data_IF_576453812793
#
_entry.id   IF_576453812793
#
_cell.length_a   1.000
_cell.length_b   1.000
_cell.length_c   1.000
_cell.angle_alpha   90.00
_cell.angle_beta   90.00
_cell.angle_gamma   90.00
#
_symmetry.space_group_name_H-M   'P 1'
#
loop_
_entity.id
_entity.type
_entity.pdbx_description
1 polymer ?
#
# COMPACT_ATOMS: atom_id res chain seq x y z
N UNK A 1 -4.38 9.76 -21.23
CA UNK A 1 -4.24 10.98 -20.51
C UNK A 1 -2.89 10.58 -19.51
N UNK A 2 -1.81 11.39 -18.69
CA UNK A 2 -0.39 11.33 -18.96
C UNK A 2 -0.84 11.03 -17.12
N UNK A 3 -0.79 10.28 -16.57
CA UNK A 3 -0.69 9.37 -15.20
C UNK A 3 0.55 9.91 -14.30
N UNK A 4 1.90 9.66 -14.92
CA UNK A 4 3.00 9.77 -14.62
C UNK A 4 4.42 10.26 -15.40
N UNK A 5 4.55 11.64 -14.69
CA UNK A 5 5.87 11.73 -15.99
C UNK A 5 7.28 12.12 -14.73
N UNK A 6 8.69 11.85 -15.66
CA UNK A 6 9.81 11.79 -14.94
C UNK A 6 10.61 12.72 -15.82
N UNK A 7 11.08 13.36 -15.55
CA UNK A 7 12.02 14.81 -16.53
C UNK A 7 13.11 15.12 -16.09
N UNK A 8 14.31 14.08 -16.48
CA UNK A 8 15.65 14.71 -16.33
C UNK A 8 16.72 14.05 -15.47
N UNK A 9 15.79 12.82 -15.14
CA UNK A 9 15.65 11.93 -13.61
C UNK A 9 17.29 11.47 -14.06
N UNK A 10 17.99 11.49 -12.43
CA UNK A 10 19.49 11.20 -12.75
C UNK A 10 19.96 10.53 -11.31
N UNK A 11 20.42 9.49 -11.18
CA UNK A 11 20.56 8.85 -10.35
C UNK A 11 22.29 8.43 -9.85
N UNK A 12 23.11 9.06 -8.94
CA UNK A 12 24.46 8.78 -8.71
C UNK A 12 24.72 8.52 -7.54
N UNK A 13 25.35 7.75 -7.16
CA UNK A 13 26.27 6.85 -5.79
C UNK A 13 27.60 7.01 -5.45
N UNK A 14 28.33 8.14 -5.02
CA UNK A 14 29.42 9.04 -4.35
C UNK A 14 30.46 9.24 -5.38
N UNK A 15 29.72 9.76 -6.39
CA UNK A 15 29.96 10.72 -7.58
C UNK A 15 29.98 9.49 -9.32
N UNK A 16 29.81 8.53 -9.22
CA UNK A 16 29.52 7.84 -10.04
C UNK A 16 28.16 7.46 -10.17
N UNK A 17 27.96 7.92 -11.70
CA UNK A 17 26.53 8.13 -12.40
C UNK A 17 25.68 6.56 -13.06
N UNK A 18 24.63 6.12 -12.57
CA UNK A 18 24.35 5.28 -12.44
C UNK A 18 23.32 5.37 -13.85
N UNK A 19 23.26 6.45 -14.25
CA UNK A 19 22.32 6.63 -15.25
C UNK A 19 21.71 8.64 -14.92
N UNK A 20 21.63 8.86 -16.19
CA UNK A 20 21.13 10.77 -16.15
C UNK A 20 20.16 10.48 -17.41
N UNK A 21 19.49 11.97 -17.38
CA UNK A 21 19.10 12.82 -18.62
C UNK A 21 17.51 11.50 -18.86
N UNK A 22 17.19 10.71 -17.83
CA UNK A 22 16.31 10.13 -18.10
C UNK A 22 14.65 10.72 -18.08
N UNK A 23 13.97 10.83 -19.46
CA UNK A 23 12.45 11.16 -19.48
C UNK A 23 11.96 9.75 -19.69
N UNK A 24 10.50 10.16 -18.92
CA UNK A 24 9.86 9.16 -19.01
C UNK A 24 8.32 9.96 -19.00
N UNK A 25 7.08 9.17 -19.92
CA UNK A 25 5.95 9.32 -19.75
C UNK A 25 5.32 8.46 -19.86
N UNK A 26 3.84 8.13 -18.79
CA UNK A 26 3.08 7.00 -18.47
C UNK A 26 1.65 7.34 -18.81
N UNK A 27 1.11 6.97 -20.12
CA UNK A 27 -0.20 7.47 -19.84
C UNK A 27 -1.32 6.01 -19.00
N UNK A 28 -2.70 6.63 -19.05
CA UNK A 28 -3.41 5.62 -18.46
C UNK A 28 -3.45 4.23 -19.48
N UNK A 29 -3.63 3.34 -19.05
CA UNK A 29 -3.66 1.82 -19.52
C UNK A 29 -2.11 1.49 -20.28
N UNK A 30 -1.25 2.39 -20.20
CA UNK A 30 0.42 1.84 -20.42
C UNK A 30 0.69 0.40 -20.58
N UNK A 31 1.61 -0.10 -20.96
CA UNK A 31 2.36 -1.51 -20.56
C UNK A 31 4.01 -1.16 -20.96
N UNK A 32 4.53 -1.04 -19.88
CA UNK A 32 5.99 -0.10 -20.34
C UNK A 32 6.81 -1.45 -19.47
N UNK A 33 7.90 -1.59 -20.25
CA UNK A 33 8.87 -2.96 -20.26
C UNK A 33 10.31 -1.89 -20.33
N UNK A 34 10.60 -1.95 -18.91
CA UNK A 34 11.90 -1.72 -18.84
C UNK A 34 12.74 -2.48 -18.60
N UNK A 35 14.07 -2.56 -20.09
CA UNK A 35 15.00 -3.59 -20.50
C UNK A 35 16.32 -2.86 -20.42
N UNK A 36 17.23 -3.42 -20.23
CA UNK A 36 18.55 -3.38 -19.98
C UNK A 36 19.52 -4.46 -19.20
N UNK A 37 20.65 -4.24 -18.88
CA UNK A 37 21.90 -5.06 -18.47
C UNK A 37 21.42 -5.12 -16.81
N UNK A 38 21.94 -6.22 -16.17
CA UNK A 38 22.09 -6.24 -14.58
C UNK A 38 23.16 -5.05 -14.18
N UNK A 39 22.77 -4.31 -13.05
CA UNK A 39 23.05 -3.22 -12.49
C UNK A 39 22.98 -1.67 -13.26
N UNK A 40 21.78 -1.72 -14.76
CA UNK A 40 21.77 -0.62 -15.17
C UNK A 40 21.43 0.26 -14.39
N UNK A 41 20.61 0.46 -13.27
CA UNK A 41 19.67 0.80 -12.50
C UNK A 41 18.20 0.60 -12.60
N UNK A 42 17.52 -0.56 -13.14
CA UNK A 42 16.17 -0.59 -13.65
C UNK A 42 15.60 -0.32 -12.22
N UNK A 43 15.76 -1.28 -11.26
CA UNK A 43 15.21 -1.04 -10.15
C UNK A 43 14.86 -0.14 -9.36
N UNK A 44 15.94 0.72 -9.28
CA UNK A 44 16.63 2.05 -8.46
C UNK A 44 15.18 2.78 -9.30
N UNK A 45 15.44 2.70 -10.96
CA UNK A 45 14.81 4.15 -11.37
C UNK A 45 13.27 3.59 -11.17
N UNK A 46 12.75 2.32 -10.82
CA UNK A 46 11.08 1.88 -10.50
C UNK A 46 10.66 2.81 -9.42
N UNK A 47 11.99 2.40 -8.00
CA UNK A 47 11.79 3.10 -7.03
C UNK A 47 11.92 4.60 -7.09
N UNK A 48 12.60 5.08 -7.61
CA UNK A 48 12.39 6.60 -7.79
C UNK A 48 10.76 7.04 -8.47
N UNK A 49 10.52 6.32 -9.62
CA UNK A 49 8.87 6.51 -9.89
C UNK A 49 8.30 6.56 -8.98
N UNK A 50 7.97 5.28 -7.74
CA UNK A 50 7.04 5.39 -7.03
C UNK A 50 7.17 5.97 -5.88
N UNK A 51 8.16 6.81 -5.50
CA UNK A 51 8.54 7.91 -4.46
C UNK A 51 9.24 7.05 -3.24
N UNK A 52 9.94 5.70 -3.52
CA UNK A 52 10.44 4.90 -2.30
C UNK A 52 12.17 5.50 -2.75
N UNK A 53 12.86 6.14 -3.39
CA UNK A 53 14.04 7.35 -3.56
C UNK A 53 14.01 7.72 -4.01
N UNK A 54 14.78 9.47 -3.65
CA UNK A 54 14.89 10.24 -4.24
C UNK A 54 15.88 10.23 -5.29
N UNK A 55 15.58 10.81 -6.63
CA UNK A 55 16.08 11.26 -7.80
C UNK A 55 17.80 12.16 -7.01
N UNK A 56 18.89 12.08 -7.92
CA UNK A 56 19.92 12.64 -7.29
C UNK A 56 19.41 14.48 -7.88
N UNK A 57 18.81 14.01 -9.30
CA UNK A 57 18.57 15.62 -10.00
C UNK A 57 17.04 14.96 -11.27
N UNK A 58 15.93 15.95 -11.81
CA UNK A 58 15.26 15.68 -12.10
C UNK A 58 14.15 15.25 -11.26
N UNK A 59 13.09 16.01 -11.81
CA UNK A 59 11.91 15.80 -11.35
C UNK A 59 10.52 14.83 -11.45
N UNK A 60 9.92 14.24 -10.42
CA UNK A 60 8.87 13.48 -10.94
C UNK A 60 7.37 14.16 -10.53
N UNK A 61 6.56 13.82 -11.76
CA UNK A 61 5.16 14.63 -11.53
C UNK A 61 4.02 13.18 -11.49
N UNK A 62 3.29 13.39 -10.62
CA UNK A 62 2.53 12.03 -10.53
C UNK A 62 0.97 12.94 -10.46
N UNK A 63 -0.16 12.15 -11.40
CA UNK A 63 -1.61 12.48 -11.15
C UNK A 63 -1.95 12.93 -9.95
N UNK A 64 -2.72 13.91 -9.11
CA UNK A 64 -3.27 13.81 -8.05
C UNK A 64 -4.01 12.64 -7.70
N UNK A 65 -4.12 12.40 -6.54
CA UNK A 65 -4.59 11.01 -6.04
C UNK A 65 -4.82 9.54 -6.71
N UNK A 66 -3.55 9.69 -7.59
CA UNK A 66 -2.61 8.25 -8.16
C UNK A 66 -2.46 7.26 -7.10
N UNK A 67 -2.63 6.37 -6.77
CA UNK A 67 -2.78 5.00 -5.77
C UNK A 67 -1.74 4.37 -6.65
N UNK A 68 0.31 4.34 -6.01
CA UNK A 68 0.80 3.95 -7.11
C UNK A 68 1.20 2.75 -6.27
N UNK A 69 1.29 1.69 -6.34
CA UNK A 69 2.17 0.39 -5.72
C UNK A 69 3.49 -0.49 -6.55
N UNK A 70 4.68 -0.97 -5.74
CA UNK A 70 5.70 -1.46 -5.78
C UNK A 70 5.61 -2.71 -5.51
N UNK A 71 5.83 -3.45 -7.00
CA UNK A 71 6.51 -5.09 -6.02
C UNK A 71 7.51 -5.40 -6.59
N UNK A 72 8.41 -4.85 -5.06
CA UNK A 72 10.10 -5.65 -4.99
C UNK A 72 10.19 -7.06 -5.79
N UNK A 73 11.39 -7.35 -6.11
CA UNK A 73 12.02 -8.39 -7.02
C UNK A 73 12.12 -9.58 -5.83
N UNK A 74 12.72 -8.97 -4.45
CA UNK A 74 13.16 -9.64 -3.29
C UNK A 74 12.04 -8.97 -2.23
N UNK A 75 10.73 -9.11 -2.62
CA UNK A 75 9.48 -9.09 -1.55
C UNK A 75 9.30 -10.38 -0.28
N UNK A 76 10.58 -9.99 0.72
CA UNK A 76 10.90 -10.87 1.74
C UNK A 76 10.53 -10.04 2.96
N UNK A 77 8.95 -10.69 3.63
CA UNK A 77 8.74 -9.86 5.13
C UNK A 77 9.73 -10.33 6.01
N UNK A 78 10.07 -9.23 6.32
CA UNK A 78 11.06 -9.17 7.50
C UNK A 78 10.15 -8.61 8.92
N UNK A 79 9.00 -9.52 8.55
CA UNK A 79 8.05 -9.75 9.94
C UNK A 79 7.44 -10.73 10.68
N UNK A 80 7.20 -11.01 11.98
CA UNK A 80 7.32 -12.28 12.61
C UNK A 80 5.92 -12.48 13.36
N UNK A 81 4.70 -11.93 11.99
CA UNK A 81 3.35 -11.88 11.55
C UNK A 81 2.86 -13.23 11.15
N UNK A 82 2.38 -13.69 11.28
CA UNK A 82 1.02 -14.60 10.34
C UNK A 82 0.58 -14.05 9.31
N UNK A 83 0.14 -15.22 8.44
CA UNK A 83 -0.17 -14.71 7.13
C UNK A 83 -1.21 -13.61 7.26
N UNK A 84 -2.10 -13.67 7.68
CA UNK A 84 -3.49 -13.08 8.14
C UNK A 84 -3.36 -12.38 9.07
N UNK A 85 -2.78 -11.78 10.04
CA UNK A 85 -2.08 -10.80 10.56
C UNK A 85 -1.17 -9.22 9.24
N UNK A 86 -0.37 -10.07 8.96
CA UNK A 86 0.21 -9.06 7.96
C UNK A 86 -1.10 -8.87 6.72
N UNK A 87 -1.72 -9.58 6.61
CA UNK A 87 -2.85 -9.10 5.71
C UNK A 87 -3.88 -7.72 6.31
N UNK A 88 -4.35 -8.31 7.90
CA UNK A 88 -4.76 -7.49 8.69
C UNK A 88 -4.26 -5.88 8.82
N UNK A 89 -2.75 -5.91 8.72
CA UNK A 89 -2.34 -4.41 9.07
C UNK A 89 -2.13 -3.17 7.40
N UNK A 90 -2.66 -4.21 6.71
CA UNK A 90 -3.04 -3.42 5.42
C UNK A 90 -4.10 -2.23 5.39
N UNK A 91 -5.00 -2.80 6.72
CA UNK A 91 -6.44 -2.02 7.04
C UNK A 91 -5.99 -1.57 8.48
N UNK A 92 -5.03 -1.03 9.22
CA UNK A 92 -4.59 -0.89 10.51
C UNK A 92 -5.35 0.54 10.99
N UNK A 93 -5.45 1.64 9.21
CA UNK A 93 -6.69 2.55 9.58
C UNK A 93 -7.86 2.37 9.58
N UNK A 94 -7.72 1.58 8.86
CA UNK A 94 -9.78 0.96 9.26
C UNK A 94 -10.00 0.39 10.32
N UNK A 95 -9.34 -0.55 10.39
CA UNK A 95 -9.19 -1.14 12.43
C UNK A 95 -9.38 0.04 13.07
N UNK A 96 -8.40 0.85 12.99
CA UNK A 96 -8.39 2.21 13.97
C UNK A 96 -9.53 2.86 14.48
N UNK A 97 -10.00 3.20 12.96
CA UNK A 97 -11.52 4.08 12.77
C UNK A 97 -13.04 3.33 13.36
N UNK A 98 -12.72 1.59 13.37
CA UNK A 98 -13.90 0.77 13.75
C UNK A 98 -13.71 0.76 15.29
N UNK A 99 -12.19 0.57 15.84
CA UNK A 99 -12.41 1.14 17.74
C UNK A 99 -12.42 2.16 17.63
N UNK A 100 -12.46 3.61 17.09
CA UNK A 100 -13.05 4.77 17.54
C UNK A 100 -14.67 4.95 17.60
N UNK A 101 -15.02 4.27 16.36
CA UNK A 101 -16.56 4.25 16.32
C UNK A 101 -17.17 3.09 17.51
N UNK A 102 -16.83 2.31 17.66
CA UNK A 102 -16.90 1.49 19.04
C UNK A 102 -16.88 2.57 20.61
N UNK A 103 -15.95 3.11 20.58
CA UNK A 103 -15.34 4.04 21.62
C UNK A 103 -16.10 5.33 21.73
N UNK A 104 -16.37 5.42 20.31
CA UNK A 104 -17.77 7.04 20.67
C UNK A 104 -19.56 6.36 21.11
N UNK A 105 -19.83 5.19 20.60
CA UNK A 105 -20.67 4.02 20.59
C UNK A 105 -21.02 4.48 22.49
N UNK A 106 -20.29 3.63 23.32
CA UNK A 106 -20.12 3.81 24.33
C UNK A 106 -19.77 4.92 25.41
N UNK A 107 -19.24 5.81 24.78
CA UNK A 107 -19.59 7.21 25.19
C UNK A 107 -20.81 8.05 24.95
N UNK A 108 -21.60 7.66 23.44
CA UNK A 108 -23.15 8.05 23.46
C UNK A 108 -23.92 8.04 24.94
N UNK A 109 -23.56 6.91 25.21
CA UNK A 109 -24.66 6.36 26.13
C UNK A 109 -24.59 7.35 27.88
N UNK A 110 -23.46 7.36 27.81
CA UNK A 110 -22.96 8.72 28.99
C UNK A 110 -23.53 9.95 28.82
N UNK A 111 -23.41 10.64 27.62
CA UNK A 111 -23.68 12.05 27.30
C UNK A 111 -25.02 12.18 27.02
N UNK A 112 -25.20 14.00 26.95
CA UNK A 112 -26.36 14.20 26.80
C UNK A 112 -26.66 15.58 26.40
N UNK A 113 -27.49 15.96 25.57
CA UNK A 113 -27.96 17.61 25.20
C UNK A 113 -26.71 18.32 24.10
N UNK A 114 -25.90 19.22 24.15
CA UNK A 114 -24.73 19.85 23.07
C UNK A 114 -24.16 18.77 22.63
N UNK A 115 -23.79 18.14 23.87
CA UNK A 115 -22.19 17.41 23.87
C UNK A 115 -22.50 15.63 23.35
N UNK A 116 -23.68 15.20 23.36
CA UNK A 116 -24.30 14.45 22.35
C UNK A 116 -24.28 14.60 20.72
N UNK A 117 -25.16 15.59 20.55
CA UNK A 117 -25.17 16.16 19.33
C UNK A 117 -24.25 16.49 18.80
N UNK A 118 -22.94 16.83 19.08
CA UNK A 118 -21.94 16.71 18.63
C UNK A 118 -21.14 15.59 18.45
N UNK A 119 -21.12 14.59 19.29
CA UNK A 119 -20.39 13.09 19.15
C UNK A 119 -21.20 12.53 17.96
N UNK A 120 -22.98 12.34 18.37
CA UNK A 120 -23.36 12.42 16.82
C UNK A 120 -23.11 12.04 15.77
N UNK A 121 -22.82 13.87 15.64
CA UNK A 121 -21.91 14.14 14.30
C UNK A 121 -20.80 13.98 14.00
N UNK A 122 -19.75 13.95 14.84
CA UNK A 122 -18.47 13.05 14.18
C UNK A 122 -18.97 11.53 14.15
N UNK A 123 -19.41 11.07 14.78
CA UNK A 123 -19.93 9.29 14.55
C UNK A 123 -20.10 9.17 13.00
N UNK A 124 -21.24 10.12 12.61
CA UNK A 124 -22.22 9.88 11.41
C UNK A 124 -21.13 10.36 10.47
N UNK A 125 -20.53 11.22 10.20
CA UNK A 125 -19.14 11.36 9.29
C UNK A 125 -18.24 10.51 9.38
N UNK A 126 -17.43 9.80 10.29
CA UNK A 126 -16.75 8.89 10.70
C UNK A 126 -16.78 7.61 10.22
N UNK A 127 -18.49 7.35 10.27
CA UNK A 127 -19.09 6.07 10.15
C UNK A 127 -19.42 6.20 8.28
N UNK A 128 -19.39 7.58 7.99
CA UNK A 128 -19.82 7.32 6.65
C UNK A 128 -18.46 7.10 5.88
N UNK A 129 -17.55 7.71 6.11
CA UNK A 129 -16.38 7.40 5.67
C UNK A 129 -15.38 5.91 5.75
N UNK A 130 -15.61 5.35 7.06
CA UNK A 130 -15.06 4.19 7.16
C UNK A 130 -15.95 2.96 6.45
N UNK A 131 -17.23 3.30 6.27
CA UNK A 131 -18.00 2.64 5.28
C UNK A 131 -17.41 2.98 3.74
N UNK A 132 -17.56 3.99 3.36
CA UNK A 132 -16.70 4.00 2.36
C UNK A 132 -15.62 3.76 1.26
N UNK A 133 -14.37 3.56 2.53
CA UNK A 133 -13.64 2.67 2.12
C UNK A 133 -13.11 1.55 2.98
N UNK A 134 -15.04 0.94 2.67
CA UNK A 134 -14.82 -0.60 2.65
C UNK A 134 -14.94 -0.92 4.25
N UNK A 135 -15.22 -0.21 5.59
CA UNK A 135 -14.87 -0.51 6.55
C UNK A 135 -15.36 -2.54 7.09
N UNK A 136 -16.56 -2.76 6.76
CA UNK A 136 -17.52 -3.57 6.63
C UNK A 136 -17.18 -4.47 5.98
N UNK A 137 -16.13 -4.69 4.79
CA UNK A 137 -15.93 -5.64 4.14
C UNK A 137 -14.47 -6.04 3.96
N UNK A 138 -13.63 -5.49 4.48
CA UNK A 138 -12.31 -5.65 4.64
C UNK A 138 -12.07 -7.22 5.16
N UNK A 139 -12.17 -7.52 5.88
CA UNK A 139 -12.22 -8.78 6.59
C UNK A 139 -12.47 -10.14 5.60
N UNK A 140 -13.46 -10.04 5.19
CA UNK A 140 -14.45 -10.34 3.78
C UNK A 140 -12.78 -10.68 2.12
N UNK A 141 -12.83 -9.23 2.49
CA UNK A 141 -11.77 -8.98 1.09
C UNK A 141 -10.89 -9.75 1.54
N UNK A 142 -10.45 -9.43 3.06
CA UNK A 142 -9.20 -10.50 3.29
C UNK A 142 -9.10 -12.14 2.78
N UNK A 143 -10.19 -12.47 3.50
CA UNK A 143 -10.17 -14.00 3.18
C UNK A 143 -10.24 -14.34 1.27
N UNK A 144 -11.30 -13.37 0.64
CA UNK A 144 -11.49 -13.79 -0.66
C UNK A 144 -9.82 -13.91 -1.56
N UNK A 145 -9.04 -13.00 -1.02
CA UNK A 145 -7.72 -12.50 -1.62
C UNK A 145 -7.01 -14.01 -1.20
N UNK A 146 -6.93 -13.83 0.15
CA UNK A 146 -5.78 -15.44 0.37
C UNK A 146 -6.19 -16.44 -0.06
N UNK A 147 -7.50 -16.94 -0.21
CA UNK A 147 -7.96 -18.44 -1.29
C UNK A 147 -8.02 -18.06 -2.56
N UNK A 148 -8.18 -16.48 -2.84
CA UNK A 148 -7.23 -16.57 -4.56
C UNK A 148 -6.04 -17.10 -4.52
N UNK A 149 -5.60 -16.28 -3.54
CA UNK A 149 -3.29 -16.66 -3.77
C UNK A 149 -3.49 -18.33 -3.62
N UNK A 150 -4.34 -18.77 -3.26
CA UNK A 150 -4.39 -20.22 -2.21
C UNK A 150 -3.48 -20.51 -1.22
N UNK A 151 -3.71 -19.59 -0.19
CA UNK A 151 -3.48 -19.69 1.03
C UNK A 151 -4.70 -19.94 1.54
N UNK A 152 -4.84 -21.28 1.92
CA UNK A 152 -5.75 -21.79 3.05
C UNK A 152 -6.11 -21.65 4.02
N UNK A 153 -7.58 -21.54 4.99
CA UNK A 153 -7.21 -21.11 6.51
C UNK A 153 -6.77 -21.50 7.22
N UNK A 154 -6.58 -22.96 6.86
CA UNK A 154 -5.15 -23.92 7.99
C UNK A 154 -3.60 -22.92 7.87
N UNK A 155 -3.77 -22.57 7.35
CA UNK A 155 -2.41 -21.58 7.09
C UNK A 155 -2.29 -20.25 7.28
N UNK A 156 -3.67 -19.50 7.48
CA UNK A 156 -3.69 -18.00 7.96
C UNK A 156 -2.88 -17.87 9.20
N UNK A 157 -2.96 -18.67 10.02
CA UNK A 157 -1.99 -18.67 11.74
C UNK A 157 -0.66 -18.90 10.81
N UNK A 158 0.04 -19.11 9.96
CA UNK A 158 1.37 -19.72 9.63
C UNK A 158 2.45 -18.61 9.88
N UNK A 159 3.17 -18.82 10.54
CA UNK A 159 4.40 -17.51 10.83
C UNK A 159 5.00 -17.38 9.11
N UNK A 160 4.97 -16.01 8.63
CA UNK A 160 5.88 -15.45 7.05
C UNK A 160 6.92 -16.20 6.96
N UNK A 161 7.90 -16.42 8.51
CA UNK A 161 9.48 -16.93 8.10
C UNK A 161 9.31 -18.12 7.67
N UNK A 162 7.71 -19.04 8.22
CA UNK A 162 7.85 -20.54 7.28
C UNK A 162 7.74 -20.50 5.82
N UNK A 163 7.37 -19.52 4.93
CA UNK A 163 6.71 -19.53 3.78
C UNK A 163 7.87 -19.82 3.06
N UNK A 164 7.27 -20.73 1.85
CA UNK A 164 8.38 -20.57 0.83
C UNK A 164 9.03 -20.00 0.01
N UNK A 165 9.59 -19.26 -0.61
CA UNK A 165 10.17 -18.04 -1.78
C UNK A 165 8.84 -17.51 -2.40
N UNK A 166 8.03 -18.67 -3.10
CA UNK A 166 6.87 -18.69 -3.96
C UNK A 166 5.87 -18.60 -3.42
N UNK A 167 5.73 -18.73 -2.21
CA UNK A 167 4.56 -18.14 -1.28
C UNK A 167 4.55 -17.04 -0.93
N UNK A 168 5.92 -16.41 -0.70
CA UNK A 168 6.38 -15.11 -0.06
C UNK A 168 5.98 -13.95 -1.17
N UNK A 169 6.09 -14.38 -2.66
CA UNK A 169 5.84 -13.80 -3.66
C UNK A 169 4.17 -13.69 -3.96
N UNK A 170 3.75 -14.69 -3.71
CA UNK A 170 2.22 -14.18 -3.81
C UNK A 170 1.54 -13.85 -2.46
N UNK A 171 1.90 -13.89 -1.50
CA UNK A 171 1.35 -12.97 -0.65
C UNK A 171 1.85 -11.38 -0.60
N UNK A 172 3.11 -11.32 -0.86
CA UNK A 172 3.28 -10.08 -1.72
C UNK A 172 2.60 -9.41 -2.37
N UNK A 173 1.99 -9.91 -3.63
CA UNK A 173 1.29 -9.93 -4.61
C UNK A 173 0.38 -10.02 -3.55
N UNK A 174 -0.32 -10.23 -2.68
CA UNK A 174 -1.73 -10.44 -2.31
C UNK A 174 -2.20 -9.37 -1.49
N UNK A 175 -0.88 -8.67 -0.54
CA UNK A 175 -1.03 -7.75 -0.06
C UNK A 175 -1.07 -6.07 -1.32
#
# INVERSE_FOLDING_TARGET
MIILQGNKIERSFSGDVLFDNINIQVDERDRIALVGRNGAGKSTLLKILVGEEAPTSGEINTKRDLNLSYLAQDSRFESSNTIYAEMLNVFAGLRADEKRLRDMEMKMAELTGSDLDKLMTDYDRLSEDFRQRGGFTYESDIRAILNGFKFDESMWEMPISDLSGGQNTRLALAK
#
